data_IF_853793266443
#
_entry.id   IF_853793266443
#
_cell.length_a   1.000
_cell.length_b   1.000
_cell.length_c   1.000
_cell.angle_alpha   90.00
_cell.angle_beta   90.00
_cell.angle_gamma   90.00
#
_symmetry.space_group_name_H-M   'P 1'
#
loop_
_entity.id
_entity.type
_entity.pdbx_description
1 polymer ?
#
# COMPACT_ATOMS: atom_id res chain seq x y z
N UNK A 1 23.75 -32.45 -9.63
CA UNK A 1 23.98 -33.04 -10.64
C UNK A 1 25.06 -32.29 -10.66
N UNK A 2 26.11 -32.84 -10.54
CA UNK A 2 27.66 -32.07 -11.04
C UNK A 2 28.02 -32.31 -12.49
N UNK A 3 28.60 -31.21 -13.12
CA UNK A 3 28.49 -30.68 -14.63
C UNK A 3 29.82 -31.55 -15.30
N UNK A 4 29.76 -33.16 -14.21
CA UNK A 4 30.88 -34.24 -15.20
C UNK A 4 30.08 -35.27 -15.76
N UNK A 5 29.13 -35.33 -16.30
CA UNK A 5 28.38 -36.53 -16.73
C UNK A 5 27.16 -35.81 -17.63
N UNK A 6 27.15 -34.73 -18.14
CA UNK A 6 26.50 -34.56 -19.45
C UNK A 6 26.65 -35.07 -20.85
N UNK A 7 26.17 -35.88 -21.74
CA UNK A 7 26.94 -36.36 -22.97
C UNK A 7 26.62 -35.13 -24.09
N UNK A 8 26.68 -35.05 -25.13
CA UNK A 8 26.65 -34.34 -26.41
C UNK A 8 25.53 -34.02 -26.84
N UNK A 9 24.90 -35.30 -27.19
CA UNK A 9 22.95 -35.00 -27.04
C UNK A 9 22.02 -34.42 -26.17
N UNK A 10 22.36 -34.83 -24.74
CA UNK A 10 21.79 -33.96 -23.79
C UNK A 10 21.79 -32.92 -24.06
N UNK A 11 23.11 -32.25 -24.12
CA UNK A 11 23.92 -30.70 -24.13
C UNK A 11 23.26 -30.13 -25.31
N UNK A 12 22.96 -30.51 -26.58
CA UNK A 12 22.05 -30.49 -27.44
C UNK A 12 20.52 -30.20 -27.28
N UNK A 13 19.57 -30.76 -26.61
CA UNK A 13 18.69 -31.26 -26.31
C UNK A 13 18.43 -29.37 -24.98
N UNK A 14 19.53 -29.42 -24.34
CA UNK A 14 19.06 -28.38 -23.15
C UNK A 14 19.23 -26.97 -23.80
N UNK A 15 20.36 -27.25 -24.43
CA UNK A 15 20.73 -25.92 -25.90
C UNK A 15 19.68 -25.58 -26.39
N UNK A 16 18.71 -26.30 -26.71
CA UNK A 16 17.73 -26.39 -27.75
C UNK A 16 16.41 -25.67 -27.03
N UNK A 17 16.13 -26.09 -25.26
CA UNK A 17 15.12 -25.89 -24.74
C UNK A 17 15.46 -24.50 -24.13
N UNK A 18 16.56 -24.35 -24.32
CA UNK A 18 17.41 -22.83 -23.09
C UNK A 18 16.75 -21.70 -24.22
N UNK A 19 17.54 -22.30 -26.11
CA UNK A 19 17.07 -21.18 -27.03
C UNK A 19 15.44 -21.15 -27.06
N UNK A 20 14.73 -21.89 -26.73
CA UNK A 20 13.41 -22.00 -26.78
C UNK A 20 12.45 -20.91 -25.90
N UNK A 21 13.17 -21.31 -24.86
CA UNK A 21 12.80 -20.26 -23.50
C UNK A 21 12.99 -18.15 -23.62
N UNK A 22 14.03 -18.72 -24.45
CA UNK A 22 15.28 -17.30 -24.14
C UNK A 22 14.17 -16.61 -25.36
N UNK A 23 13.80 -17.06 -26.63
CA UNK A 23 13.10 -16.80 -27.95
C UNK A 23 11.46 -16.63 -27.03
N UNK A 24 10.89 -16.84 -26.32
CA UNK A 24 9.98 -17.10 -26.01
C UNK A 24 9.76 -16.00 -24.52
N UNK A 25 10.91 -15.67 -24.32
CA UNK A 25 11.03 -14.77 -23.13
C UNK A 25 11.38 -13.54 -24.02
N UNK A 26 12.04 -13.17 -24.86
CA UNK A 26 12.13 -12.10 -25.62
C UNK A 26 10.70 -11.73 -26.49
N UNK A 27 9.55 -12.56 -27.33
CA UNK A 27 8.60 -11.87 -27.41
C UNK A 27 7.74 -11.40 -26.66
N UNK A 28 7.52 -11.92 -24.90
CA UNK A 28 6.86 -11.13 -23.82
C UNK A 28 7.24 -10.33 -23.59
N UNK A 29 8.64 -9.92 -23.79
CA UNK A 29 9.28 -8.44 -23.23
C UNK A 29 9.32 -7.71 -24.39
N UNK A 30 8.95 -7.57 -26.00
CA UNK A 30 8.60 -7.40 -26.82
C UNK A 30 7.00 -6.81 -27.17
N UNK A 31 6.73 -7.46 -26.45
CA UNK A 31 4.58 -8.16 -25.87
C UNK A 31 4.32 -6.52 -25.03
N UNK A 32 5.37 -6.58 -24.08
CA UNK A 32 5.40 -5.69 -23.32
C UNK A 32 5.54 -4.49 -22.87
N UNK A 33 6.75 -4.18 -23.70
CA UNK A 33 7.49 -2.75 -23.73
C UNK A 33 6.28 -2.06 -24.04
N UNK A 34 5.41 -1.93 -24.93
CA UNK A 34 4.60 -0.94 -25.40
C UNK A 34 3.74 0.06 -23.96
N UNK A 35 3.01 -1.68 -23.15
CA UNK A 35 2.51 -1.09 -22.52
C UNK A 35 2.87 -0.80 -20.88
N UNK A 36 4.40 -0.63 -20.89
CA UNK A 36 5.09 -0.05 -19.60
C UNK A 36 5.64 1.49 -20.24
N UNK A 37 5.72 1.72 -21.77
CA UNK A 37 5.70 2.76 -22.25
C UNK A 37 4.66 3.73 -22.07
N UNK A 38 3.17 3.01 -22.39
CA UNK A 38 2.35 3.92 -22.64
C UNK A 38 1.65 3.89 -20.76
N UNK A 39 1.99 3.08 -19.74
CA UNK A 39 1.97 3.30 -18.70
C UNK A 39 2.72 4.65 -18.12
N UNK A 40 4.23 4.57 -18.45
CA UNK A 40 4.73 5.77 -18.03
C UNK A 40 4.38 7.27 -18.55
N UNK A 41 3.89 6.95 -20.05
CA UNK A 41 3.26 8.31 -20.21
C UNK A 41 2.21 8.55 -19.70
N UNK A 42 1.25 8.32 -19.19
CA UNK A 42 -0.12 8.10 -18.58
C UNK A 42 0.54 8.83 -16.78
N UNK A 43 1.10 8.24 -16.67
CA UNK A 43 1.76 8.23 -15.36
C UNK A 43 2.71 9.63 -15.37
N UNK A 44 3.26 10.07 -16.36
CA UNK A 44 3.81 11.37 -16.64
C UNK A 44 2.86 12.71 -16.78
N UNK A 45 2.20 12.28 -17.24
CA UNK A 45 0.49 13.11 -17.38
C UNK A 45 -0.42 13.37 -16.26
N UNK A 46 -0.05 12.55 -15.57
CA UNK A 46 -0.64 12.22 -14.40
C UNK A 46 0.02 13.51 -13.27
N UNK A 47 1.35 13.33 -13.14
CA UNK A 47 2.19 13.79 -12.57
C UNK A 47 2.40 15.41 -12.45
N UNK A 48 2.33 15.37 -14.16
CA UNK A 48 2.24 17.00 -14.59
C UNK A 48 1.05 17.78 -14.36
N UNK A 49 -0.07 16.66 -14.47
CA UNK A 49 -1.28 17.65 -14.16
C UNK A 49 -1.36 18.18 -12.09
N UNK A 50 -0.39 16.91 -11.39
CA UNK A 50 -0.45 17.11 -9.98
C UNK A 50 0.11 18.11 -9.74
N UNK A 51 1.71 18.56 -10.53
CA UNK A 51 2.60 19.50 -10.43
C UNK A 51 1.57 20.75 -10.31
N UNK A 52 1.11 20.74 -11.22
CA UNK A 52 0.11 22.09 -11.79
C UNK A 52 -0.65 22.55 -10.80
N UNK A 53 -1.12 21.85 -9.91
CA UNK A 53 -2.01 21.72 -8.83
C UNK A 53 -1.18 22.52 -7.20
N UNK A 54 -0.13 22.26 -7.17
CA UNK A 54 0.26 22.58 -6.10
C UNK A 54 1.22 21.83 -5.37
N UNK A 55 2.20 20.78 -6.41
CA UNK A 55 2.89 19.66 -5.78
C UNK A 55 2.28 19.11 -5.30
N UNK A 56 1.23 18.21 -5.69
CA UNK A 56 0.84 17.53 -4.96
C UNK A 56 0.98 15.77 -4.79
N UNK A 57 1.55 14.79 -3.78
CA UNK A 57 2.14 13.85 -4.30
C UNK A 57 1.03 12.62 -3.23
N UNK A 58 0.94 11.55 -4.19
CA UNK A 58 -0.54 10.92 -4.23
C UNK A 58 0.30 9.91 -3.05
N UNK A 59 -0.46 10.08 -1.63
CA UNK A 59 -0.10 8.89 -0.64
C UNK A 59 -1.17 7.71 -1.00
N UNK A 60 -2.12 7.61 -1.67
CA UNK A 60 -3.28 6.77 -1.87
C UNK A 60 -4.28 6.74 -2.46
N UNK A 61 -4.76 5.91 -1.39
CA UNK A 61 -7.13 6.15 -1.87
C UNK A 61 -7.54 5.49 -0.78
N UNK A 62 -8.81 6.29 -0.50
CA UNK A 62 -9.47 5.71 0.60
C UNK A 62 -10.26 4.56 0.39
N UNK A 63 -9.83 3.41 1.28
CA UNK A 63 -10.66 2.23 1.60
C UNK A 63 -12.66 2.76 1.50
N UNK A 64 -12.77 3.57 1.95
CA UNK A 64 -14.25 3.69 1.96
C UNK A 64 -15.11 4.34 0.58
N UNK A 65 -14.04 4.95 0.26
CA UNK A 65 -14.71 5.86 -0.98
C UNK A 65 -14.12 6.07 -2.34
N UNK A 66 -12.77 5.65 -1.99
CA UNK A 66 -11.70 5.19 -3.42
C UNK A 66 -11.12 6.43 -4.27
N UNK A 67 -11.30 7.57 -3.22
CA UNK A 67 -10.86 8.87 -3.55
C UNK A 67 -9.37 8.86 -3.54
N UNK A 68 -8.68 9.76 -4.16
CA UNK A 68 -7.17 10.17 -3.97
C UNK A 68 -6.74 10.82 -2.57
N UNK A 69 -6.22 10.32 -1.38
CA UNK A 69 -5.51 10.47 -1.08
C UNK A 69 -3.80 11.26 -1.36
N UNK A 70 -3.94 12.49 -0.84
CA UNK A 70 -2.70 13.35 -0.93
C UNK A 70 -1.97 13.20 0.20
N UNK A 71 -0.39 13.61 0.18
CA UNK A 71 0.24 13.88 1.53
C UNK A 71 0.27 15.33 1.93
N UNK A 72 -0.13 14.77 3.91
CA UNK A 72 -0.68 15.93 3.66
C UNK A 72 -2.18 16.07 4.35
N UNK A 73 -3.16 15.10 3.95
CA UNK A 73 -4.52 15.32 4.07
C UNK A 73 -4.79 14.54 5.35
N UNK A 74 -5.71 15.19 6.24
CA UNK A 74 -6.25 14.65 7.29
C UNK A 74 -6.83 12.91 6.90
N UNK A 75 -6.80 12.07 7.57
CA UNK A 75 -7.69 10.96 7.22
C UNK A 75 -6.89 10.07 8.28
N UNK A 76 -7.01 8.79 8.40
CA UNK A 76 -6.78 7.72 9.52
C UNK A 76 -5.94 6.49 8.85
N UNK A 77 -4.82 5.48 9.02
CA UNK A 77 -4.37 4.93 9.02
C UNK A 77 -3.45 3.98 9.88
N UNK A 78 -3.33 2.89 9.80
CA UNK A 78 -3.17 1.93 10.35
C UNK A 78 -1.72 1.77 9.75
N UNK A 79 -0.75 1.33 10.25
CA UNK A 79 0.68 1.71 10.42
C UNK A 79 1.40 0.81 9.15
N UNK A 80 0.74 -0.39 8.26
CA UNK A 80 1.17 -1.31 7.79
C UNK A 80 -0.05 -1.33 6.92
N UNK A 81 -1.41 -0.70 7.04
CA UNK A 81 -2.61 -0.92 6.78
C UNK A 81 -3.36 0.33 5.78
N UNK A 82 -4.82 -0.07 5.66
CA UNK A 82 -5.45 0.54 4.74
C UNK A 82 -5.73 2.32 5.48
N UNK A 83 -5.76 3.02 4.35
CA UNK A 83 -5.88 4.43 4.64
C UNK A 83 -7.01 5.06 4.20
N UNK A 84 -8.15 5.34 4.91
CA UNK A 84 -9.41 6.41 4.99
C UNK A 84 -9.18 7.89 5.13
N UNK A 85 -10.23 8.88 3.99
CA UNK A 85 -10.19 9.52 4.25
C UNK A 85 -10.76 10.31 5.54
N UNK A 86 -10.94 11.92 5.97
CA UNK A 86 -11.63 12.16 7.15
C UNK A 86 -12.89 11.60 7.23
N UNK A 87 -13.90 11.74 6.20
CA UNK A 87 -15.40 11.54 6.24
C UNK A 87 -15.23 9.91 6.40
N UNK A 88 -14.84 9.51 5.68
CA UNK A 88 -14.41 7.52 6.04
C UNK A 88 -13.55 6.76 7.00
N UNK A 89 -12.78 8.10 7.84
CA UNK A 89 -12.40 7.94 9.06
C UNK A 89 -13.39 7.00 9.98
N UNK A 90 -12.96 6.35 11.37
CA UNK A 90 -13.15 5.80 12.46
C UNK A 90 -13.52 7.01 13.78
N UNK A 91 -14.30 7.22 14.22
CA UNK A 91 -14.76 7.79 15.48
C UNK A 91 -14.11 7.34 16.25
N UNK A 92 -13.33 8.38 17.43
CA UNK A 92 -12.34 7.74 18.58
C UNK A 92 -13.57 6.33 19.39
N UNK A 93 -14.69 6.15 19.21
CA UNK A 93 -15.37 5.18 20.11
C UNK A 93 -15.62 4.22 19.52
N UNK A 94 -15.71 4.21 17.67
CA UNK A 94 -15.79 3.19 16.76
C UNK A 94 -14.10 2.05 16.73
N UNK A 95 -12.93 2.65 16.74
CA UNK A 95 -11.37 2.78 17.00
C UNK A 95 -11.42 2.06 18.62
N UNK A 96 -11.95 2.53 19.85
CA UNK A 96 -11.51 2.60 20.85
C UNK A 96 -12.47 0.78 20.89
N UNK A 97 -13.58 0.54 19.96
CA UNK A 97 -14.37 -1.07 20.53
C UNK A 97 -13.12 -1.75 19.49
N UNK A 98 -12.61 -0.91 18.54
CA UNK A 98 -11.91 -2.26 17.81
C UNK A 98 -10.20 -2.69 18.54
N UNK A 99 -9.72 -1.38 18.97
CA UNK A 99 -8.38 -1.92 19.71
C UNK A 99 -9.42 -2.72 21.34
N UNK A 100 -10.14 -2.04 21.76
CA UNK A 100 -10.32 -3.28 23.03
C UNK A 100 -10.31 -4.41 22.57
N UNK A 101 -10.89 -5.08 21.27
CA UNK A 101 -11.34 -6.32 20.94
C UNK A 101 -9.76 -6.84 20.82
N UNK A 102 -8.79 -6.21 20.22
CA UNK A 102 -7.47 -6.60 19.35
C UNK A 102 -6.95 -6.64 20.76
N UNK A 103 -6.91 -6.26 21.73
CA UNK A 103 -6.40 -6.05 23.16
C UNK A 103 -6.84 -7.26 24.17
N UNK A 104 -7.99 -8.14 23.45
CA UNK A 104 -8.48 -9.23 24.62
C UNK A 104 -7.78 -10.35 24.36
N UNK A 105 -7.29 -10.54 23.14
CA UNK A 105 -6.58 -11.63 22.74
C UNK A 105 -4.47 -11.58 22.92
N UNK A 106 -3.94 -10.55 23.40
CA UNK A 106 -2.67 -10.44 23.04
C UNK A 106 -1.98 -9.66 24.22
N UNK A 107 -0.68 -9.77 24.29
CA UNK A 107 0.31 -8.85 25.63
C UNK A 107 0.50 -7.72 24.94
N UNK A 108 0.88 -7.87 23.64
CA UNK A 108 1.55 -6.35 22.67
C UNK A 108 0.30 -5.95 22.11
N UNK A 109 -0.75 -5.93 21.99
CA UNK A 109 -2.41 -5.60 21.86
C UNK A 109 -2.56 -5.00 22.85
N UNK A 110 -2.45 -4.93 24.10
CA UNK A 110 -2.70 -4.67 25.17
C UNK A 110 -2.28 -3.22 25.35
N UNK A 111 -0.77 -2.77 25.27
CA UNK A 111 -0.06 -2.02 25.26
C UNK A 111 -0.25 -0.40 23.81
N UNK A 112 -0.95 -1.15 23.04
CA UNK A 112 -1.28 -0.26 21.83
C UNK A 112 -2.67 0.06 22.12
N UNK A 113 -3.70 -1.08 22.94
CA UNK A 113 -4.93 -0.32 23.03
C UNK A 113 -4.42 0.69 24.54
N UNK A 114 -3.67 0.36 25.19
CA UNK A 114 -3.49 1.36 26.47
C UNK A 114 -2.51 3.02 25.92
N UNK A 115 -1.80 3.26 24.93
CA UNK A 115 -1.52 4.04 24.00
C UNK A 115 -2.32 4.58 23.44
N UNK A 116 -3.14 3.83 23.02
CA UNK A 116 -4.87 4.38 22.02
C UNK A 116 -5.98 5.19 23.01
N UNK A 117 -5.62 4.63 24.13
CA UNK A 117 -6.56 5.09 25.16
C UNK A 117 -5.73 6.12 25.94
N UNK A 118 -4.91 6.81 25.94
CA UNK A 118 -4.00 7.68 26.30
C UNK A 118 -4.51 8.94 26.07
N UNK A 119 -4.00 8.53 24.14
CA UNK A 119 -4.30 9.82 23.36
C UNK A 119 -6.36 10.19 23.26
N UNK A 120 -6.88 8.90 23.11
CA UNK A 120 -8.25 9.45 23.42
C UNK A 120 -8.41 10.16 24.49
N UNK A 121 -8.33 10.01 25.67
CA UNK A 121 -8.38 10.78 26.90
C UNK A 121 -7.62 12.27 26.78
N UNK A 122 -6.50 12.52 25.88
CA UNK A 122 -5.90 13.66 25.88
C UNK A 122 -6.83 14.46 25.09
N UNK A 123 -7.43 13.90 23.62
CA UNK A 123 -8.41 14.41 22.99
C UNK A 123 -9.23 14.92 23.15
N UNK A 124 -10.21 14.20 24.48
CA UNK A 124 -11.76 14.66 25.45
C UNK A 124 -10.96 15.83 26.54
N UNK A 125 -9.88 15.56 27.24
CA UNK A 125 -9.40 16.69 27.92
C UNK A 125 -9.00 17.82 27.67
N UNK A 126 -8.72 17.89 25.79
CA UNK A 126 -8.41 18.91 25.57
C UNK A 126 -9.89 19.76 24.58
N UNK A 127 -10.95 18.74 25.60
CA UNK A 127 -12.14 19.68 24.98
C UNK A 127 -13.13 18.80 23.33
N UNK A 128 -12.14 17.66 22.55
CA UNK A 128 -12.49 17.34 22.01
C UNK A 128 -13.57 16.12 22.49
N UNK A 129 -14.50 15.42 21.36
CA UNK A 129 -15.18 14.44 21.30
C UNK A 129 -15.16 13.08 21.10
N UNK A 130 -15.51 12.05 21.49
CA UNK A 130 -15.36 10.54 21.36
C UNK A 130 -16.34 10.56 20.08
N UNK A 131 -17.06 11.22 19.48
CA UNK A 131 -18.17 10.69 18.05
C UNK A 131 -17.28 11.90 16.99
N UNK A 132 -16.00 12.73 17.11
CA UNK A 132 -15.02 13.14 16.10
C UNK A 132 -14.26 12.12 15.64
N UNK A 133 -13.86 12.34 14.52
CA UNK A 133 -13.20 11.50 13.79
C UNK A 133 -11.75 11.88 13.71
N UNK A 134 -11.23 10.50 13.92
CA UNK A 134 -9.73 10.63 13.96
C UNK A 134 -8.79 10.95 13.61
N UNK A 135 -7.58 12.31 13.50
CA UNK A 135 -7.69 12.98 12.06
C UNK A 135 -6.23 12.67 12.41
N UNK A 136 -5.10 12.07 11.62
CA UNK A 136 -3.63 11.59 11.00
C UNK A 136 -3.93 12.48 10.43
N UNK A 137 -2.10 12.96 9.93
CA UNK A 137 -1.89 13.54 8.36
C UNK A 137 -1.24 12.61 7.79
N UNK A 138 -1.66 12.25 6.51
CA UNK A 138 -1.30 11.23 5.98
C UNK A 138 -0.11 11.94 4.95
#
# INVERSE_FOLDING_TARGET
MTLETLTKDERKEIQAIVEGLDNAAEEIRKSIAPQVHAIGAIEGIRDEFLMARGDLEVAGYCVGCECILFHGDRGYHYEDGEISCIDCSPTWADAEESFKAAAGDDEEHAEAYADFKSRMEEHVAGGGSVNEKIPYII
#
